data_IF_318503730257
#
_entry.id   IF_318503730257
#
_cell.length_a   1.000
_cell.length_b   1.000
_cell.length_c   1.000
_cell.angle_alpha   90.00
_cell.angle_beta   90.00
_cell.angle_gamma   90.00
#
_symmetry.space_group_name_H-M   'P 1'
#
loop_
_entity.id
_entity.type
_entity.pdbx_description
1 polymer ?
#
# COMPACT_ATOMS: atom_id res chain seq x y z
N UNK A 1 8.69 3.58 -2.68
CA UNK A 1 8.15 3.53 -0.92
C UNK A 1 6.53 4.65 -1.36
N UNK A 2 5.55 4.38 -1.10
CA UNK A 2 4.14 5.01 -1.07
C UNK A 2 4.52 6.36 -0.84
N UNK A 3 5.44 6.71 0.34
CA UNK A 3 4.99 7.89 0.77
C UNK A 3 5.77 8.81 -0.04
N UNK A 4 6.94 8.79 -0.64
CA UNK A 4 7.39 9.49 -1.57
C UNK A 4 6.71 10.32 -3.01
N UNK A 5 5.83 9.62 -3.04
CA UNK A 5 4.65 10.24 -4.20
C UNK A 5 3.51 10.64 -3.27
N UNK A 6 2.76 10.05 -2.60
CA UNK A 6 1.67 10.55 -1.53
C UNK A 6 1.51 12.22 -1.10
N UNK A 7 3.48 12.21 -0.30
CA UNK A 7 3.43 13.41 0.04
C UNK A 7 3.10 14.67 -0.82
N UNK A 8 3.79 14.98 -1.67
CA UNK A 8 3.64 15.85 -3.03
C UNK A 8 2.69 15.89 -3.50
N UNK A 9 2.00 14.91 -3.46
CA UNK A 9 -0.06 14.56 -4.30
C UNK A 9 -0.85 15.22 -3.46
N UNK A 10 -0.43 15.13 -2.06
CA UNK A 10 -1.58 15.97 -0.74
C UNK A 10 -0.74 17.57 -1.13
N UNK A 11 -0.02 18.05 -1.27
CA UNK A 11 0.76 19.00 -1.37
C UNK A 11 -0.36 19.92 -2.32
N UNK A 12 -0.16 19.22 -3.56
CA UNK A 12 -0.42 19.76 -4.87
C UNK A 12 -2.20 19.66 -5.03
N UNK A 13 -2.77 19.12 -3.99
CA UNK A 13 -4.23 18.76 -3.68
C UNK A 13 -4.48 19.80 -2.90
N UNK A 14 -3.67 20.29 -2.01
CA UNK A 14 -3.94 21.67 -1.06
C UNK A 14 -3.77 22.88 -2.29
N UNK A 15 -2.65 22.88 -2.61
CA UNK A 15 -2.67 24.01 -3.78
C UNK A 15 -3.90 24.55 -4.54
N UNK A 16 -4.27 23.11 -5.40
CA UNK A 16 -5.79 23.04 -6.09
C UNK A 16 -6.59 23.17 -5.25
N UNK A 17 -7.20 24.21 -4.10
CA UNK A 17 -8.27 24.88 -3.29
C UNK A 17 -9.03 22.95 -3.16
N UNK A 18 -8.11 21.78 -2.49
CA UNK A 18 -9.24 20.55 -2.41
C UNK A 18 -9.27 20.25 -1.64
N UNK A 19 -9.85 19.64 -0.36
CA UNK A 19 -9.32 18.60 0.90
C UNK A 19 -9.11 17.59 0.67
N UNK A 20 -8.04 17.21 1.27
CA UNK A 20 -7.71 15.79 1.20
C UNK A 20 -7.87 14.64 2.07
N UNK A 21 -8.67 13.46 1.66
CA UNK A 21 -8.47 12.34 2.67
C UNK A 21 -7.77 11.28 2.45
N UNK A 22 -7.56 10.69 3.81
CA UNK A 22 -6.61 9.58 3.69
C UNK A 22 -6.85 8.48 4.14
N UNK A 23 -7.26 7.00 3.37
CA UNK A 23 -7.61 5.97 4.36
C UNK A 23 -6.50 4.98 4.32
N UNK A 24 -5.93 4.70 5.41
CA UNK A 24 -5.17 3.59 5.73
C UNK A 24 -5.89 2.82 6.88
N UNK A 25 -4.87 1.49 7.44
CA UNK A 25 -4.91 0.25 8.30
C UNK A 25 -4.15 0.27 9.31
N UNK A 26 -2.87 0.81 9.40
CA UNK A 26 -1.95 0.68 10.48
C UNK A 26 -1.82 1.72 10.89
N UNK A 27 -1.92 2.13 12.14
CA UNK A 27 -1.73 3.28 12.23
C UNK A 27 -0.17 3.23 13.62
N UNK A 28 0.21 2.10 13.49
CA UNK A 28 1.86 2.20 14.44
C UNK A 28 1.49 2.68 16.23
N UNK A 29 0.30 2.20 16.42
CA UNK A 29 0.01 2.09 17.84
C UNK A 29 0.93 0.45 18.37
N UNK A 30 0.58 0.05 18.55
CA UNK A 30 1.19 -1.02 19.00
C UNK A 30 2.98 -1.01 18.87
N UNK A 31 3.17 -0.86 17.77
CA UNK A 31 4.37 -0.39 17.99
C UNK A 31 5.17 0.47 18.65
N UNK A 32 4.29 1.62 18.95
CA UNK A 32 5.02 2.31 19.71
C UNK A 32 5.00 2.19 21.39
N UNK A 33 3.59 1.60 21.69
CA UNK A 33 3.35 0.71 22.92
C UNK A 33 4.06 0.06 23.14
N UNK A 34 4.67 -1.00 22.18
CA UNK A 34 5.87 -2.10 22.82
C UNK A 34 7.39 -1.57 22.59
N UNK A 35 7.50 -0.29 22.20
CA UNK A 35 8.46 0.51 22.30
C UNK A 35 8.75 1.59 23.61
N UNK A 36 7.88 1.76 23.44
CA UNK A 36 7.75 2.69 25.31
C UNK A 36 7.54 1.38 26.31
N UNK A 37 7.30 0.70 25.93
CA UNK A 37 7.47 -0.69 27.51
C UNK A 37 8.92 -1.00 27.51
N UNK A 38 9.66 -0.78 26.46
CA UNK A 38 11.20 -1.50 26.49
C UNK A 38 11.80 0.05 26.87
N UNK A 39 11.27 1.20 27.44
CA UNK A 39 11.91 2.28 27.42
C UNK A 39 12.30 2.00 29.51
N UNK A 40 14.01 2.42 29.60
CA UNK A 40 13.77 2.32 31.10
C UNK A 40 13.54 3.85 31.41
N UNK A 41 13.51 4.09 32.61
CA UNK A 41 13.14 5.32 33.65
C UNK A 41 13.65 6.68 33.18
N UNK A 42 15.37 6.72 32.30
CA UNK A 42 16.07 7.43 31.90
C UNK A 42 15.38 8.06 30.33
N UNK A 43 15.60 7.10 29.41
CA UNK A 43 15.12 7.21 28.57
C UNK A 43 13.55 7.52 28.28
N UNK A 44 12.80 7.54 29.11
CA UNK A 44 11.16 8.17 29.06
C UNK A 44 11.61 9.25 29.53
N UNK A 45 12.56 10.60 30.06
CA UNK A 45 12.72 12.04 30.39
C UNK A 45 13.15 12.36 28.87
N UNK A 46 13.68 11.92 28.27
CA UNK A 46 14.06 12.04 26.88
C UNK A 46 13.89 11.11 25.36
N UNK A 47 12.25 10.93 25.52
CA UNK A 47 11.84 9.68 24.31
C UNK A 47 12.28 10.23 22.70
N UNK A 48 13.49 9.59 22.41
CA UNK A 48 13.46 9.60 21.34
C UNK A 48 13.31 8.10 20.24
N UNK A 49 12.22 7.78 20.05
CA UNK A 49 12.34 6.27 19.31
C UNK A 49 11.80 6.71 17.84
N UNK A 50 12.86 5.62 17.40
CA UNK A 50 12.53 4.97 15.72
C UNK A 50 11.43 3.99 15.25
N UNK A 51 10.23 4.50 15.29
CA UNK A 51 9.38 3.18 14.74
C UNK A 51 9.50 2.85 13.21
N UNK A 52 10.93 2.89 13.21
CA UNK A 52 11.13 2.39 11.38
C UNK A 52 11.19 0.11 11.71
N UNK A 53 10.82 -0.45 10.77
CA UNK A 53 10.46 -1.48 10.74
C UNK A 53 11.88 -2.60 11.32
N UNK A 54 12.69 -1.39 10.67
CA UNK A 54 14.37 -1.87 11.21
C UNK A 54 14.66 -2.96 11.68
N UNK A 55 14.72 -2.61 12.71
CA UNK A 55 14.94 -4.13 14.10
C UNK A 55 14.86 -5.14 14.19
N UNK A 56 12.70 -5.13 13.49
CA UNK A 56 12.31 -5.84 12.96
C UNK A 56 12.53 -7.20 12.14
N UNK A 57 13.33 -6.46 11.10
CA UNK A 57 13.61 -7.01 9.90
C UNK A 57 15.49 -7.70 10.19
N UNK A 58 15.95 -6.66 11.13
CA UNK A 58 16.82 -7.10 11.23
C UNK A 58 16.98 -8.35 12.48
N UNK A 59 16.22 -8.59 13.58
CA UNK A 59 16.01 -9.31 14.23
C UNK A 59 15.52 -11.54 13.19
N UNK A 60 14.89 -10.71 12.00
CA UNK A 60 14.32 -11.88 11.16
C UNK A 60 15.59 -12.33 10.70
N UNK A 61 16.22 -11.31 10.20
CA UNK A 61 17.45 -11.97 9.56
C UNK A 61 18.55 -12.76 11.02
N UNK A 62 18.71 -12.14 11.43
CA UNK A 62 19.22 -12.84 12.75
C UNK A 62 19.00 -14.43 12.84
N UNK A 63 17.77 -14.55 13.13
CA UNK A 63 16.90 -15.52 13.94
C UNK A 63 17.04 -16.63 12.32
N UNK A 64 16.59 -16.06 11.16
CA UNK A 64 15.84 -17.07 10.03
C UNK A 64 17.14 -16.69 9.07
N UNK A 65 18.21 -16.03 8.48
CA UNK A 65 18.83 -16.06 7.61
C UNK A 65 19.56 -17.49 7.34
N UNK A 66 19.01 -18.40 6.53
CA UNK A 66 19.64 -19.45 5.84
C UNK A 66 21.34 -19.49 5.65
N UNK A 67 21.96 -19.83 7.19
CA UNK A 67 23.15 -19.93 6.98
C UNK A 67 23.85 -21.27 7.09
N UNK A 68 22.54 -22.34 7.43
CA UNK A 68 23.02 -24.19 7.55
C UNK A 68 23.76 -24.45 6.16
N UNK A 69 25.12 -24.80 6.12
CA UNK A 69 25.69 -25.90 5.12
C UNK A 69 24.54 -26.45 4.78
N UNK A 70 24.77 -27.03 3.44
CA UNK A 70 23.87 -28.42 2.79
C UNK A 70 25.07 -29.47 2.08
N UNK A 71 24.76 -30.85 2.42
CA UNK A 71 25.63 -31.59 1.74
C UNK A 71 24.61 -32.09 0.27
N UNK A 72 24.97 -32.13 -0.86
CA UNK A 72 24.29 -33.37 -1.65
C UNK A 72 24.41 -34.83 -1.28
N UNK A 73 23.93 -35.82 -1.05
CA UNK A 73 24.04 -37.41 -1.00
C UNK A 73 22.78 -37.68 -2.15
N UNK A 74 23.51 -39.31 -2.49
CA UNK A 74 22.84 -39.79 -3.08
C UNK A 74 21.83 -41.16 -2.75
N UNK A 75 20.93 -41.60 -2.79
CA UNK A 75 19.81 -41.92 -1.96
C UNK A 75 19.90 -43.77 -2.92
N UNK A 76 19.12 -44.36 -2.33
CA UNK A 76 19.44 -45.63 -2.78
C UNK A 76 19.02 -45.95 -4.40
N UNK A 77 17.96 -45.03 -4.77
CA UNK A 77 16.99 -44.88 -6.12
C UNK A 77 17.93 -44.35 -7.33
N UNK A 78 19.00 -43.76 -6.08
CA UNK A 78 19.82 -42.82 -7.60
C UNK A 78 19.74 -41.38 -7.99
N UNK A 79 18.50 -40.76 -6.78
CA UNK A 79 18.75 -39.72 -6.46
C UNK A 79 19.48 -38.19 -6.00
N UNK A 80 19.67 -37.86 -6.79
CA UNK A 80 20.33 -36.65 -5.92
C UNK A 80 19.48 -35.59 -4.12
N UNK A 81 19.63 -35.43 -3.70
CA UNK A 81 19.13 -35.41 -2.25
C UNK A 81 20.06 -34.48 -1.47
N UNK A 82 19.29 -33.30 -0.83
CA UNK A 82 20.28 -31.99 0.56
C UNK A 82 19.99 -32.92 1.55
N UNK A 83 20.86 -32.82 2.29
CA UNK A 83 20.59 -33.00 3.78
C UNK A 83 21.58 -31.81 4.61
N UNK A 84 21.13 -31.07 6.36
CA UNK A 84 21.79 -30.29 6.74
C UNK A 84 23.33 -31.22 7.52
N UNK A 85 24.42 -29.91 6.77
CA UNK A 85 25.84 -30.49 7.52
C UNK A 85 25.79 -30.82 8.69
N UNK A 86 26.35 -31.46 9.65
CA UNK A 86 27.25 -31.59 10.71
C UNK A 86 28.71 -31.57 10.80
N UNK A 87 28.92 -31.46 12.01
CA UNK A 87 30.76 -31.33 12.23
C UNK A 87 30.73 -32.80 13.14
N UNK A 88 32.21 -33.13 13.17
CA UNK A 88 32.53 -34.10 13.97
C UNK A 88 32.08 -34.19 15.15
N UNK A 89 31.95 -33.37 16.27
CA UNK A 89 31.03 -33.36 17.11
C UNK A 89 29.27 -32.88 17.31
N UNK A 90 28.95 -32.66 16.34
CA UNK A 90 27.69 -32.95 15.78
C UNK A 90 27.01 -31.44 15.91
N UNK A 91 27.55 -31.06 15.61
CA UNK A 91 27.27 -29.48 15.54
C UNK A 91 26.90 -28.78 14.31
N UNK A 92 25.73 -28.23 14.08
CA UNK A 92 25.40 -27.26 12.64
C UNK A 92 26.46 -26.94 12.01
N UNK A 93 27.08 -26.97 10.58
CA UNK A 93 28.15 -26.91 10.05
C UNK A 93 27.22 -25.32 9.25
N UNK A 94 27.89 -24.33 9.12
CA UNK A 94 27.45 -22.85 8.48
C UNK A 94 28.55 -22.60 6.95
N UNK A 95 27.83 -22.38 6.25
CA UNK A 95 28.22 -21.38 4.91
C UNK A 95 28.83 -20.27 5.52
N UNK A 96 30.47 -20.12 5.26
CA UNK A 96 31.01 -19.17 5.32
C UNK A 96 30.23 -17.91 4.36
N UNK A 97 30.26 -18.03 3.28
CA UNK A 97 29.37 -17.45 1.93
C UNK A 97 27.97 -16.98 2.51
N UNK A 98 26.90 -17.97 3.12
CA UNK A 98 25.88 -17.43 3.53
C UNK A 98 25.92 -16.43 4.46
N UNK A 99 27.22 -16.90 6.12
CA UNK A 99 27.30 -15.90 6.81
C UNK A 99 27.81 -14.26 6.54
N UNK A 100 28.65 -14.55 5.25
CA UNK A 100 29.51 -13.18 5.05
C UNK A 100 28.09 -12.36 4.37
N UNK A 101 27.38 -12.84 3.20
CA UNK A 101 25.95 -12.23 3.04
C UNK A 101 24.96 -11.77 3.96
N UNK A 102 24.68 -12.81 4.67
CA UNK A 102 24.12 -12.15 6.46
C UNK A 102 24.67 -10.69 6.51
N UNK A 103 25.53 -11.02 7.23
CA UNK A 103 26.83 -9.45 7.24
C UNK A 103 26.21 -8.56 7.14
N UNK A 104 26.93 -8.55 5.61
CA UNK A 104 26.37 -7.70 4.60
C UNK A 104 25.16 -7.16 4.57
N UNK A 105 24.29 -7.83 4.54
CA UNK A 105 22.54 -7.16 4.41
C UNK A 105 22.11 -6.80 5.87
N UNK A 106 22.48 -7.22 6.97
CA UNK A 106 22.60 -6.03 8.77
C UNK A 106 23.07 -4.84 8.57
N UNK A 107 24.55 -4.78 8.22
CA UNK A 107 25.37 -3.50 7.46
C UNK A 107 24.44 -2.53 6.52
N UNK A 108 23.63 -3.16 5.25
CA UNK A 108 23.05 -2.50 4.67
C UNK A 108 22.01 -2.12 5.24
N UNK A 109 21.34 -2.93 5.66
CA UNK A 109 19.80 -2.44 6.34
C UNK A 109 20.26 -1.20 7.62
N UNK A 110 21.25 -1.40 8.51
CA UNK A 110 21.64 -0.63 9.31
C UNK A 110 22.06 0.87 8.41
N UNK A 111 22.45 1.07 7.16
CA UNK A 111 23.00 2.26 6.45
C UNK A 111 21.92 2.96 5.80
N UNK A 112 20.72 2.46 5.86
CA UNK A 112 19.32 2.82 5.36
C UNK A 112 18.55 3.95 6.23
N UNK A 113 18.25 4.82 6.07
CA UNK A 113 17.40 5.76 6.19
C UNK A 113 16.03 4.94 7.11
N UNK A 114 15.36 5.61 8.06
CA UNK A 114 14.66 5.05 9.18
C UNK A 114 13.14 5.36 8.02
N UNK A 115 12.41 4.10 8.16
CA UNK A 115 10.77 4.37 7.72
C UNK A 115 10.15 4.26 8.12
N UNK A 116 10.00 5.96 8.60
CA UNK A 116 8.64 6.54 9.22
C UNK A 116 6.95 5.59 8.83
N UNK A 117 6.62 5.41 9.76
CA UNK A 117 5.38 4.96 9.85
C UNK A 117 4.58 6.05 8.97
N UNK A 118 3.08 5.76 8.12
CA UNK A 118 2.69 6.48 7.06
C UNK A 118 1.70 7.45 8.11
N UNK A 119 1.34 7.45 9.20
CA UNK A 119 0.50 8.54 9.53
C UNK A 119 1.54 9.22 10.00
N UNK A 120 2.18 8.81 11.06
CA UNK A 120 3.45 9.75 11.83
C UNK A 120 4.52 10.92 10.84
N UNK A 121 4.30 10.09 9.34
CA UNK A 121 4.88 10.96 8.35
C UNK A 121 4.21 12.00 7.75
N UNK A 122 3.23 11.73 7.47
CA UNK A 122 1.63 12.22 7.87
C UNK A 122 1.68 13.50 8.23
N UNK A 123 1.86 13.29 9.77
CA UNK A 123 1.73 14.43 11.04
C UNK A 123 2.99 15.33 11.13
N UNK A 124 3.91 14.46 11.09
CA UNK A 124 5.16 15.14 11.02
C UNK A 124 5.44 16.47 9.87
N UNK A 125 5.11 15.86 8.27
CA UNK A 125 5.16 16.95 7.52
C UNK A 125 4.29 18.03 6.84
N UNK A 126 3.01 17.80 8.24
CA UNK A 126 2.20 18.86 7.51
C UNK A 126 1.53 19.49 9.00
N UNK A 127 1.73 19.19 10.07
CA UNK A 127 1.44 19.29 11.69
C UNK A 127 -0.02 18.82 12.07
N UNK A 128 -0.22 18.88 13.19
CA UNK A 128 -1.06 18.87 14.24
C UNK A 128 -2.79 19.72 14.15
N UNK A 129 -2.32 20.81 13.15
CA UNK A 129 -2.88 21.74 13.42
C UNK A 129 -4.03 21.62 11.82
N UNK A 130 -2.93 21.66 10.78
CA UNK A 130 -3.74 20.83 9.67
C UNK A 130 -3.95 19.48 9.30
N UNK A 131 -3.48 18.00 10.24
CA UNK A 131 -4.42 16.85 9.96
C UNK A 131 -5.75 17.09 10.99
N UNK A 132 -6.87 16.46 10.42
CA UNK A 132 -7.73 15.84 11.22
C UNK A 132 -7.13 14.13 11.79
N UNK A 133 -7.11 13.42 12.45
CA UNK A 133 -6.78 12.47 12.43
C UNK A 133 -7.92 11.71 13.83
N UNK A 134 -8.51 10.64 12.54
CA UNK A 134 -9.60 10.21 12.90
C UNK A 134 -9.31 8.45 12.98
N UNK A 135 -8.57 8.16 13.37
CA UNK A 135 -7.93 6.83 13.85
C UNK A 135 -8.35 6.55 15.39
N UNK A 136 -7.99 4.99 15.75
CA UNK A 136 -8.01 4.13 16.88
C UNK A 136 -7.02 4.67 18.00
N UNK A 137 -6.16 5.34 17.71
CA UNK A 137 -5.31 5.72 18.45
C UNK A 137 -5.83 6.30 19.77
N UNK A 138 -4.99 6.08 20.77
CA UNK A 138 -4.87 6.49 22.20
C UNK A 138 -4.06 7.27 22.50
N UNK A 139 -2.47 7.16 21.63
CA UNK A 139 -1.62 8.11 22.00
C UNK A 139 -0.73 8.18 20.54
N UNK A 140 -0.04 9.36 20.48
CA UNK A 140 1.06 8.96 19.62
C UNK A 140 1.83 10.18 19.82
N UNK A 141 3.10 10.11 18.98
CA UNK A 141 4.54 10.53 18.90
C UNK A 141 4.51 11.79 17.91
N UNK A 142 4.84 13.30 18.62
CA UNK A 142 4.87 14.16 17.95
C UNK A 142 6.46 14.52 18.26
N UNK A 143 6.91 15.21 16.90
CA UNK A 143 8.27 15.45 16.77
C UNK A 143 8.01 17.14 16.81
N UNK A 144 8.73 17.61 17.70
CA UNK A 144 8.69 19.77 18.28
C UNK A 144 10.18 19.67 16.91
N UNK A 145 10.05 21.34 17.02
CA UNK A 145 11.26 22.08 15.95
C UNK A 145 12.40 21.70 16.85
N UNK A 146 12.55 21.38 17.65
CA UNK A 146 13.78 21.59 18.03
C UNK A 146 14.36 19.61 18.30
N UNK A 147 14.14 18.79 17.11
CA UNK A 147 14.12 17.60 16.82
C UNK A 147 13.47 16.61 18.39
N UNK A 148 13.05 17.33 19.07
CA UNK A 148 12.87 16.40 19.82
C UNK A 148 11.48 15.34 20.24
N UNK A 149 11.15 14.45 20.31
CA UNK A 149 9.87 13.79 20.30
C UNK A 149 8.96 14.08 21.70
N UNK A 150 7.79 14.31 21.66
CA UNK A 150 6.60 14.45 22.37
C UNK A 150 5.62 12.61 22.64
N UNK A 151 5.58 12.41 23.39
CA UNK A 151 4.16 12.02 23.74
C UNK A 151 3.14 12.48 23.73
N UNK A 152 1.71 12.34 22.90
CA UNK A 152 0.54 13.12 22.92
C UNK A 152 -0.73 11.77 23.45
N UNK A 153 -1.22 12.16 24.36
CA UNK A 153 -2.59 11.40 24.76
C UNK A 153 -3.67 11.63 23.55
N UNK A 154 -4.40 10.51 22.83
CA UNK A 154 -5.50 10.85 21.80
C UNK A 154 -7.08 10.35 22.71
N UNK A 155 -8.08 11.22 22.56
CA UNK A 155 -9.16 11.07 23.26
C UNK A 155 -10.14 10.66 21.92
N UNK A 156 -11.28 10.04 21.92
CA UNK A 156 -12.76 9.84 21.00
C UNK A 156 -13.34 11.46 20.65
N UNK A 157 -13.02 12.07 21.72
CA UNK A 157 -13.83 13.74 21.58
C UNK A 157 -12.58 14.55 21.18
N UNK A 158 -10.88 14.22 20.57
CA UNK A 158 -10.10 14.93 20.15
C UNK A 158 -10.75 14.44 18.56
N UNK A 159 -10.86 13.18 18.72
CA UNK A 159 -11.24 12.79 17.10
C UNK A 159 -12.44 13.25 16.41
N UNK A 160 -13.35 13.18 17.81
CA UNK A 160 -14.67 14.16 16.96
C UNK A 160 -14.07 16.14 16.88
N UNK A 161 -13.58 16.26 16.98
CA UNK A 161 -13.27 17.65 17.26
C UNK A 161 -12.38 17.83 15.64
N UNK A 162 -11.28 16.54 15.95
CA UNK A 162 -10.95 16.77 14.26
C UNK A 162 -11.50 16.49 13.16
N UNK A 163 -12.47 16.01 13.33
CA UNK A 163 -13.74 15.47 12.20
C UNK A 163 -14.58 16.76 11.74
N UNK A 164 -14.84 17.40 13.36
CA UNK A 164 -15.35 19.00 13.15
C UNK A 164 -15.11 19.77 12.38
N UNK A 165 -13.37 19.72 12.87
CA UNK A 165 -12.74 20.92 12.20
C UNK A 165 -12.26 20.48 10.74
N UNK A 166 -12.06 19.41 10.18
CA UNK A 166 -12.22 18.75 9.20
C UNK A 166 -13.16 19.56 8.35
N UNK A 167 -14.83 19.22 7.97
CA UNK A 167 -16.12 19.64 7.89
C UNK A 167 -16.29 20.98 7.82
N UNK A 168 -15.57 21.87 9.19
CA UNK A 168 -15.73 23.06 9.38
C UNK A 168 -14.59 23.62 8.04
N UNK A 169 -13.37 23.01 7.76
CA UNK A 169 -12.44 23.59 6.57
C UNK A 169 -11.28 24.15 7.38
N UNK A 170 -11.64 24.01 9.43
CA UNK A 170 -10.43 23.81 9.70
C UNK A 170 -9.12 23.36 9.63
N UNK A 171 -9.47 22.22 9.49
CA UNK A 171 -8.56 21.43 8.84
C UNK A 171 -8.98 20.91 7.42
N UNK A 172 -7.68 20.59 6.50
CA UNK A 172 -7.78 20.60 4.76
C UNK A 172 -7.54 18.85 5.07
N UNK A 173 -6.76 18.43 5.78
CA UNK A 173 -6.21 16.81 5.74
C UNK A 173 -7.16 16.31 6.77
N UNK A 174 -7.40 14.80 6.18
CA UNK A 174 -8.53 14.04 7.15
C UNK A 174 -7.67 12.65 6.78
N UNK A 175 -7.16 11.99 8.01
CA UNK A 175 -7.03 10.72 8.01
C UNK A 175 -7.26 9.72 8.95
N UNK A 176 -7.79 8.64 8.36
CA UNK A 176 -8.90 7.71 8.95
C UNK A 176 -8.31 6.71 8.74
N UNK A 177 -8.46 5.19 10.16
CA UNK A 177 -8.44 4.60 9.94
C UNK A 177 -9.98 3.53 10.35
N UNK A 178 -10.23 2.17 10.12
CA UNK A 178 -11.37 1.44 10.12
C UNK A 178 -11.60 1.64 11.56
N UNK A 179 -11.20 1.35 12.64
CA UNK A 179 -11.42 2.07 13.87
C UNK A 179 -11.75 3.10 14.21
N UNK A 180 -11.07 4.48 13.89
CA UNK A 180 -11.83 5.71 14.18
C UNK A 180 -12.55 5.96 13.36
N UNK A 181 -13.35 5.57 12.19
CA UNK A 181 -14.57 6.64 11.64
C UNK A 181 -15.75 5.90 11.20
N UNK A 182 -16.01 4.53 12.27
CA UNK A 182 -17.30 4.16 12.05
C UNK A 182 -18.28 4.99 12.39
N UNK A 183 -19.38 5.11 11.18
CA UNK A 183 -20.48 5.55 11.86
C UNK A 183 -20.13 7.30 10.99
N UNK A 184 -18.92 8.03 10.40
CA UNK A 184 -19.14 9.10 10.33
C UNK A 184 -18.89 9.20 8.78
N UNK A 185 -18.99 10.19 8.16
CA UNK A 185 -19.18 10.93 6.88
C UNK A 185 -18.18 11.64 6.48
N UNK A 186 -17.66 12.05 5.57
CA UNK A 186 -16.43 13.03 5.35
C UNK A 186 -16.76 13.75 3.60
N UNK A 187 -17.70 13.35 3.32
CA UNK A 187 -18.43 14.18 1.56
C UNK A 187 -18.34 15.40 2.06
N UNK A 188 -18.10 15.60 0.59
CA UNK A 188 -18.27 17.20 0.73
C UNK A 188 -19.81 18.05 0.74
N UNK A 189 -20.67 17.62 1.89
CA UNK A 189 -21.88 17.90 2.48
C UNK A 189 -22.11 19.70 1.74
N UNK A 190 -23.69 19.47 1.38
CA UNK A 190 -24.13 20.96 1.15
C UNK A 190 -24.57 21.31 2.02
N UNK A 191 -24.61 20.81 3.47
CA UNK A 191 -24.92 21.55 4.45
C UNK A 191 -23.37 21.73 5.46
N UNK A 192 -22.34 21.26 5.01
CA UNK A 192 -20.92 21.14 5.84
C UNK A 192 -20.29 22.70 4.89
N UNK A 193 -19.30 23.48 5.71
CA UNK A 193 -18.85 24.75 5.76
C UNK A 193 -17.81 23.89 4.64
N UNK A 194 -17.04 23.39 5.03
CA UNK A 194 -16.07 22.87 3.81
C UNK A 194 -16.86 22.06 2.76
N UNK A 195 -16.87 22.24 1.64
CA UNK A 195 -17.80 22.22 0.17
C UNK A 195 -16.60 21.37 -0.42
N UNK A 196 -15.18 21.95 -0.22
CA UNK A 196 -14.09 21.54 -1.15
C UNK A 196 -14.42 19.96 -1.38
N UNK A 197 -14.33 19.86 -3.27
CA UNK A 197 -13.93 18.53 -3.73
C UNK A 197 -13.10 17.29 -3.27
N UNK A 198 -13.24 16.09 -2.46
CA UNK A 198 -12.33 15.46 -1.85
C UNK A 198 -11.54 14.72 -2.84
N UNK A 199 -9.79 14.92 -2.35
CA UNK A 199 -9.35 13.96 -3.00
C UNK A 199 -9.00 13.35 -2.28
N UNK A 200 -9.28 12.17 -2.23
CA UNK A 200 -8.78 10.58 -1.10
C UNK A 200 -8.07 9.64 -1.85
N UNK A 201 -7.21 9.76 -1.08
CA UNK A 201 -5.79 8.56 -0.96
C UNK A 201 -6.16 7.38 -0.46
N UNK A 202 -6.47 5.86 -1.33
CA UNK A 202 -6.63 5.35 -0.32
C UNK A 202 -4.79 3.99 -0.46
N UNK A 203 -4.33 4.88 0.82
CA UNK A 203 -3.38 4.53 1.06
C UNK A 203 -2.88 3.06 0.99
N UNK A 204 -3.95 2.34 1.90
CA UNK A 204 -3.55 0.80 2.47
C UNK A 204 -5.30 0.54 2.77
N UNK A 205 -5.54 -0.15 1.69
CA UNK A 205 -7.20 -0.65 1.46
C UNK A 205 -7.34 -2.37 2.62
N UNK A 206 -6.64 -2.59 3.28
CA UNK A 206 -6.48 -3.57 3.95
C UNK A 206 -6.35 -5.25 3.40
N UNK A 207 -6.16 -6.07 3.78
CA UNK A 207 -6.87 -7.66 3.37
C UNK A 207 -8.55 -7.65 2.65
N UNK A 208 -9.12 -6.81 3.29
CA UNK A 208 -10.75 -6.95 2.93
C UNK A 208 -11.07 -5.50 2.22
N UNK A 209 -11.44 -6.05 0.57
CA UNK A 209 -11.83 -5.35 -0.47
C UNK A 209 -13.19 -4.90 0.23
N UNK A 210 -13.75 -5.36 0.43
CA UNK A 210 -15.32 -4.54 1.17
C UNK A 210 -15.25 -3.47 2.37
N UNK A 211 -14.09 -3.88 3.41
CA UNK A 211 -13.88 -2.97 4.16
C UNK A 211 -13.32 -1.63 3.68
N UNK A 212 -12.41 -1.84 2.54
CA UNK A 212 -11.84 -0.43 1.45
C UNK A 212 -12.96 -0.04 0.52
N UNK A 213 -14.10 -0.59 0.43
CA UNK A 213 -15.36 0.20 -0.72
C UNK A 213 -15.71 1.02 0.35
N UNK A 214 -15.90 -0.16 1.57
CA UNK A 214 -16.71 1.18 3.02
C UNK A 214 -16.42 2.29 3.13
N UNK A 215 -14.79 2.53 3.17
CA UNK A 215 -14.26 3.52 3.15
C UNK A 215 -14.22 4.65 2.49
N UNK A 216 -14.19 4.22 1.38
CA UNK A 216 -14.63 5.13 0.13
C UNK A 216 -15.78 5.81 -0.36
N UNK A 217 -16.76 4.83 0.56
CA UNK A 217 -18.51 5.71 0.98
C UNK A 217 -18.62 6.47 1.83
N UNK A 218 -17.56 6.99 2.82
CA UNK A 218 -17.17 7.91 3.68
C UNK A 218 -17.11 9.11 2.95
N UNK A 219 -16.65 9.20 1.79
CA UNK A 219 -16.11 10.23 0.71
C UNK A 219 -17.76 10.41 -0.25
N UNK A 220 -18.07 9.49 -0.66
CA UNK A 220 -19.49 9.79 -1.51
C UNK A 220 -20.60 9.20 -0.88
N UNK A 221 -21.45 10.36 -1.00
CA UNK A 221 -22.69 10.25 -0.91
C UNK A 221 -23.70 10.88 -1.10
N UNK A 222 -25.12 10.84 -0.92
CA UNK A 222 -25.92 11.65 -2.06
C UNK A 222 -25.76 13.16 -1.18
N UNK A 223 -26.47 14.20 -2.15
CA UNK A 223 -26.58 15.49 -1.55
C UNK A 223 -25.04 16.12 -1.28
N UNK A 224 -24.18 15.89 -1.54
CA UNK A 224 -22.48 16.40 -1.81
C UNK A 224 -22.55 17.35 -3.46
N UNK A 225 -21.78 18.78 -2.67
CA UNK A 225 -21.39 19.53 -3.54
C UNK A 225 -20.44 19.14 -4.83
N UNK A 226 -20.37 17.88 -4.58
CA UNK A 226 -18.77 18.05 -5.68
C UNK A 226 -18.40 16.35 -5.30
N UNK A 227 -18.56 15.35 -6.36
CA UNK A 227 -17.99 14.01 -6.26
C UNK A 227 -16.38 13.92 -5.74
N UNK A 228 -15.62 13.12 -5.25
CA UNK A 228 -14.65 12.29 -4.42
C UNK A 228 -14.01 12.26 -5.93
N UNK A 229 -12.78 12.27 -6.06
CA UNK A 229 -11.69 11.89 -6.87
C UNK A 229 -11.00 10.54 -6.14
N UNK A 230 -10.74 9.34 -6.43
CA UNK A 230 -10.33 8.64 -5.57
C UNK A 230 -8.64 7.92 -6.46
N UNK A 231 -7.85 8.40 -5.71
CA UNK A 231 -6.45 8.09 -5.78
C UNK A 231 -5.37 6.91 -4.80
N UNK A 232 -6.03 5.55 -5.64
CA UNK A 232 -5.10 3.93 -5.43
C UNK A 232 -3.86 4.75 -5.02
N UNK A 233 -3.47 4.17 -3.41
CA UNK A 233 -1.90 4.26 -4.00
C UNK A 233 -1.27 3.11 -4.05
N UNK A 234 -0.16 2.95 -4.71
CA UNK A 234 0.28 1.37 -5.13
C UNK A 234 1.63 1.19 -4.75
N UNK A 235 2.38 0.67 -5.11
CA UNK A 235 3.43 0.11 -5.61
C UNK A 235 3.40 -0.67 -6.46
N UNK A 236 5.01 -1.36 -7.14
CA UNK A 236 5.09 -2.17 -8.36
C UNK A 236 5.00 -3.62 -7.92
N UNK A 237 4.40 -3.90 -6.34
CA UNK A 237 3.99 -5.06 -6.12
C UNK A 237 2.74 -5.31 -6.93
N UNK A 238 2.80 -6.77 -7.52
CA UNK A 238 1.65 -7.53 -8.43
C UNK A 238 0.57 -8.00 -7.07
N UNK A 239 0.73 -8.35 -6.01
CA UNK A 239 0.02 -8.53 -5.08
C UNK A 239 -0.79 -7.72 -4.84
N UNK A 240 -0.01 -6.21 -4.56
CA UNK A 240 -1.24 -5.08 -4.46
C UNK A 240 -2.48 -4.70 -5.49
N UNK A 241 -1.26 -4.78 -6.77
CA UNK A 241 -1.81 -4.32 -8.40
C UNK A 241 -3.16 -4.96 -8.31
N UNK A 242 -3.04 -6.75 -7.99
CA UNK A 242 -4.20 -7.77 -8.12
C UNK A 242 -5.44 -7.09 -6.90
N UNK A 243 -5.18 -6.88 -6.02
CA UNK A 243 -5.74 -6.63 -4.75
C UNK A 243 -6.90 -5.14 -5.53
N UNK A 244 -6.12 -3.81 -5.67
CA UNK A 244 -6.67 -3.25 -5.82
C UNK A 244 -7.55 -2.88 -7.08
N UNK A 245 -6.92 -3.83 -8.21
CA UNK A 245 -8.07 -3.91 -8.83
C UNK A 245 -9.43 -4.39 -8.90
N UNK A 246 -9.51 -5.40 -7.72
CA UNK A 246 -10.69 -5.86 -7.49
C UNK A 246 -11.50 -4.92 -6.51
N UNK A 247 -10.81 -3.90 -5.86
CA UNK A 247 -11.63 -2.72 -5.18
C UNK A 247 -11.93 -1.62 -6.42
N UNK A 248 -11.29 -1.56 -7.51
CA UNK A 248 -11.89 -0.81 -8.39
C UNK A 248 -12.84 -1.21 -8.81
N UNK A 249 -12.79 -2.44 -9.63
CA UNK A 249 -14.11 -3.57 -10.47
C UNK A 249 -15.52 -3.58 -9.68
N UNK A 250 -15.04 -3.44 -7.96
CA UNK A 250 -16.17 -3.18 -7.31
C UNK A 250 -17.08 -1.91 -7.30
N UNK A 251 -16.12 -1.03 -7.09
CA UNK A 251 -17.05 0.10 -6.85
C UNK A 251 -17.47 0.96 -8.17
N UNK A 252 -16.89 0.42 -9.32
CA UNK A 252 -17.32 0.59 -10.73
C UNK A 252 -18.57 0.46 -11.04
N UNK A 253 -19.13 -0.26 -10.37
CA UNK A 253 -20.86 -0.78 -10.37
C UNK A 253 -21.65 0.02 -9.56
N UNK A 254 -21.91 1.05 -9.54
CA UNK A 254 -22.73 1.75 -8.93
C UNK A 254 -22.83 3.44 -8.66
N UNK A 255 -21.14 3.81 -9.23
CA UNK A 255 -21.36 5.35 -9.27
C UNK A 255 -20.18 5.99 -10.70
N UNK A 256 -20.05 6.92 -11.03
CA UNK A 256 -19.20 7.43 -11.88
C UNK A 256 -18.09 7.61 -10.89
N UNK A 257 -17.57 6.88 -10.44
CA UNK A 257 -16.12 6.91 -9.63
C UNK A 257 -14.88 6.81 -10.74
N UNK A 258 -14.48 8.10 -10.70
CA UNK A 258 -13.08 8.56 -11.00
C UNK A 258 -11.69 8.15 -10.56
N UNK A 259 -11.32 6.84 -10.85
CA UNK A 259 -10.40 6.32 -10.29
C UNK A 259 -8.90 6.99 -11.32
N UNK A 260 -8.43 7.75 -10.67
CA UNK A 260 -6.86 8.41 -11.45
C UNK A 260 -5.69 7.70 -11.28
N UNK A 261 -5.17 6.48 -11.73
CA UNK A 261 -4.37 5.96 -11.76
C UNK A 261 -3.19 6.26 -12.18
N UNK A 262 -1.68 6.84 -11.65
CA UNK A 262 -0.57 7.66 -12.35
C UNK A 262 -0.11 6.38 -13.52
N UNK A 263 -0.10 7.48 -14.51
CA UNK A 263 0.83 6.60 -15.73
C UNK A 263 2.31 6.55 -15.24
N UNK A 264 2.63 5.32 -16.23
CA UNK A 264 3.66 4.73 -16.22
C UNK A 264 4.30 6.33 -16.76
N UNK A 265 5.57 6.60 -16.65
CA UNK A 265 6.58 7.77 -17.29
C UNK A 265 7.25 7.08 -18.53
N UNK A 266 6.38 6.82 -19.49
CA UNK A 266 6.91 7.34 -21.17
C UNK A 266 7.59 8.66 -20.89
N UNK A 267 8.52 8.23 -21.92
CA UNK A 267 9.90 10.12 -22.22
C UNK A 267 8.97 11.07 -22.55
N UNK A 268 9.14 12.17 -22.92
CA UNK A 268 8.76 13.35 -23.12
C UNK A 268 8.67 13.69 -24.58
N UNK A 269 7.49 13.20 -25.41
CA UNK A 269 7.54 13.45 -26.46
C UNK A 269 6.39 13.06 -26.86
N UNK A 270 4.95 13.17 -26.28
CA UNK A 270 4.29 13.48 -27.01
C UNK A 270 2.97 13.53 -25.08
N UNK A 271 2.80 15.26 -25.11
CA UNK A 271 1.72 15.56 -24.23
C UNK A 271 0.47 15.55 -24.92
N UNK A 272 -0.34 14.42 -24.94
CA UNK A 272 -2.34 14.51 -24.77
C UNK A 272 -2.47 13.29 -24.88
N UNK A 273 -1.91 12.14 -23.96
CA UNK A 273 -2.65 10.60 -23.97
C UNK A 273 -2.89 10.53 -22.40
N UNK A 274 -4.54 11.03 -22.49
CA UNK A 274 -5.50 10.67 -21.31
C UNK A 274 -6.11 9.30 -21.42
N UNK A 275 -5.40 8.24 -20.25
CA UNK A 275 -6.02 6.97 -20.21
C UNK A 275 -6.93 6.94 -19.43
N UNK A 276 -8.71 6.48 -20.08
CA UNK A 276 -9.95 6.48 -19.37
C UNK A 276 -10.06 5.27 -19.24
N UNK A 277 -10.29 4.64 -18.36
CA UNK A 277 -11.47 3.92 -17.96
C UNK A 277 -12.73 3.94 -18.26
N UNK A 278 -13.41 4.22 -19.37
CA UNK A 278 -15.10 4.18 -19.56
C UNK A 278 -15.18 2.72 -19.98
N UNK A 279 -17.03 2.43 -19.36
CA UNK A 279 -17.18 1.32 -20.47
C UNK A 279 -18.27 2.01 -21.01
N UNK A 280 -18.49 1.78 -22.52
CA UNK A 280 -19.81 2.31 -23.43
C UNK A 280 -19.78 1.63 -24.44
N UNK A 281 -20.81 0.63 -25.05
CA UNK A 281 -21.91 0.20 -25.87
C UNK A 281 -20.94 -0.24 -27.68
N UNK A 282 -20.43 -1.76 -27.90
CA UNK A 282 -21.13 -2.31 -28.98
C UNK A 282 -22.03 -3.05 -29.17
N UNK A 283 -22.95 -1.97 -29.41
CA UNK A 283 -24.31 -2.56 -30.46
C UNK A 283 -23.50 -2.54 -31.85
N UNK A 284 -23.85 -3.35 -31.93
CA UNK A 284 -23.60 -4.01 -33.47
C UNK A 284 -24.57 -3.47 -34.70
N UNK A 285 -24.05 -1.93 -35.48
CA UNK A 285 -24.91 -2.83 -36.30
C UNK A 285 -24.27 -2.96 -37.56
N UNK A 286 -25.27 -3.42 -38.58
CA UNK A 286 -24.71 -4.09 -39.84
C UNK A 286 -24.38 -3.13 -40.89
N UNK A 287 -23.53 -3.00 -41.56
CA UNK A 287 -23.15 -2.66 -42.63
C UNK A 287 -21.26 -3.16 -43.46
N UNK A 288 -21.30 -3.69 -44.10
CA UNK A 288 -20.08 -4.13 -45.07
C UNK A 288 -20.14 -2.99 -46.51
N UNK A 289 -18.96 -2.38 -47.27
CA UNK A 289 -18.54 -2.99 -48.09
C UNK A 289 -17.01 -3.90 -47.90
N UNK A 290 -17.05 -4.28 -48.85
CA UNK A 290 -15.40 -5.49 -49.37
C UNK A 290 -14.49 -4.70 -50.08
N UNK A 291 -13.67 -5.58 -49.75
CA UNK A 291 -12.75 -5.98 -50.76
C UNK A 291 -10.76 -5.14 -50.09
N UNK A 292 -9.82 -5.82 -50.71
CA UNK A 292 -8.99 -7.07 -50.51
C UNK A 292 -8.34 -7.68 -50.07
N UNK A 293 -7.81 -8.41 -49.71
CA UNK A 293 -6.55 -9.45 -48.90
C UNK A 293 -5.52 -8.94 -49.29
N UNK A 294 -4.29 -8.42 -48.47
CA UNK A 294 -2.76 -8.79 -48.68
C UNK A 294 -2.20 -9.74 -47.40
N UNK A 295 -1.60 -10.92 -47.92
CA UNK A 295 -1.52 -11.73 -46.55
C UNK A 295 0.11 -11.27 -45.85
N UNK A 296 0.28 -11.35 -44.44
CA UNK A 296 1.60 -11.40 -44.08
C UNK A 296 2.46 -12.31 -44.32
N UNK A 297 3.54 -12.26 -44.44
CA UNK A 297 4.43 -13.05 -44.61
C UNK A 297 5.93 -13.12 -43.09
N UNK A 298 5.38 -14.41 -42.38
CA UNK A 298 6.14 -14.71 -41.63
C UNK A 298 6.87 -16.29 -41.66
N UNK A 299 8.24 -16.13 -41.30
CA UNK A 299 9.65 -16.94 -41.88
C UNK A 299 9.39 -18.36 -41.15
N UNK A 300 9.67 -19.18 -41.64
CA UNK A 300 8.98 -20.63 -40.93
C UNK A 300 10.42 -21.25 -40.41
N UNK A 301 10.31 -22.66 -39.55
CA UNK A 301 11.35 -23.39 -39.09
C UNK A 301 11.74 -23.09 -37.94
N UNK A 302 11.23 -23.87 -37.47
CA UNK A 302 11.46 -24.66 -36.01
C UNK A 302 11.02 -26.20 -35.83
N UNK A 303 11.84 -27.65 -35.46
CA UNK A 303 11.89 -28.94 -35.95
C UNK A 303 10.58 -29.79 -34.83
N UNK A 304 9.75 -30.35 -35.89
CA UNK A 304 9.30 -31.69 -35.60
C UNK A 304 9.83 -32.69 -34.93
N UNK A 305 9.45 -33.68 -33.28
CA UNK A 305 10.02 -34.67 -33.59
C UNK A 305 8.98 -35.07 -31.97
N UNK A 306 8.13 -36.41 -32.26
CA UNK A 306 7.30 -37.23 -31.53
C UNK A 306 6.69 -37.04 -30.15
N UNK A 307 4.61 -37.07 -30.39
CA UNK A 307 4.57 -38.45 -30.59
C UNK A 307 3.58 -38.43 -28.82
N UNK A 308 2.39 -38.60 -29.11
CA UNK A 308 1.71 -38.54 -27.57
C UNK A 308 0.27 -38.50 -28.17
N UNK A 309 -0.43 -39.50 -28.63
CA UNK A 309 -2.06 -39.39 -28.57
C UNK A 309 -2.60 -38.97 -27.34
N UNK A 310 -3.43 -38.23 -27.39
CA UNK A 310 -4.75 -37.43 -26.75
C UNK A 310 -6.15 -38.46 -27.29
N UNK A 311 -6.31 -39.22 -26.06
CA UNK A 311 -7.66 -40.23 -25.94
C UNK A 311 -8.77 -38.92 -25.50
N UNK A 312 -9.78 -38.93 -26.02
CA UNK A 312 -11.51 -38.18 -25.96
C UNK A 312 -11.97 -39.76 -25.25
N UNK A 313 -12.61 -39.36 -23.93
CA UNK A 313 -13.42 -39.72 -23.54
C UNK A 313 -14.61 -39.31 -23.44
N UNK A 314 -15.68 -39.86 -23.98
CA UNK A 314 -17.44 -39.04 -24.34
C UNK A 314 -18.04 -39.52 -22.39
N UNK A 315 -19.03 -39.07 -22.20
CA UNK A 315 -20.23 -39.06 -21.20
C UNK A 315 -20.88 -40.35 -21.35
N UNK A 316 -21.33 -40.96 -20.25
CA UNK A 316 -22.42 -41.57 -20.07
C UNK A 316 -23.17 -41.57 -18.74
N UNK A 317 -24.36 -42.19 -18.50
CA UNK A 317 -25.80 -41.07 -18.37
C UNK A 317 -26.45 -40.07 -17.65
#
# INVERSE_FOLDING_TARGET
MKLLSLLPAIEEALATDHSVVIQLVSTAEALLDRRLADLSAEDRAEILLDLSPREIVADYLDNAFPTRAMESYWDEDGNERSRPMVDEAGNPVHSQEALRIKAETLELLGALPPIVPALDAIISRFGTDAVAEITGRTRRLVTLPDGSQRLESRTANQSLADANAFMGRAKRILVFSDAGGTGRSYHASLDAKNQQRRMHFLLEPGWRADRAIQGLGRTNRTHQASAPVFRPVTTDCRGERRFISTIARRSSAGSTVFWRCPSRSRTPSSMNSWGWLRRGSMRLARQAPSMPASRPWWPTSWPSSRSGSCVRMPMAP
#
